data_IF_470010594214
#
_entry.id   IF_470010594214
#
_cell.length_a   1.000
_cell.length_b   1.000
_cell.length_c   1.000
_cell.angle_alpha   90.00
_cell.angle_beta   90.00
_cell.angle_gamma   90.00
#
_symmetry.space_group_name_H-M   'P 1'
#
loop_
_entity.id
_entity.type
_entity.pdbx_description
1 polymer ?
#
# COMPACT_ATOMS: atom_id res chain seq x y z
N UNK A 1 24.03 -4.88 15.19
CA UNK A 1 22.78 -4.09 14.91
C UNK A 1 22.34 -4.04 13.27
N UNK A 2 21.02 -3.69 13.99
CA UNK A 2 20.36 -4.16 11.93
C UNK A 2 20.98 -2.72 11.73
N UNK A 3 20.69 -2.49 10.28
CA UNK A 3 20.74 -1.21 9.35
C UNK A 3 19.70 -0.13 9.76
N UNK A 4 18.16 -0.81 9.64
CA UNK A 4 17.45 -0.16 10.75
C UNK A 4 17.65 0.61 11.80
N UNK A 5 18.17 -0.20 12.83
CA UNK A 5 18.10 0.25 13.99
C UNK A 5 19.45 1.28 14.34
N UNK A 6 20.67 1.82 13.35
CA UNK A 6 21.68 2.33 13.24
C UNK A 6 21.02 3.76 12.45
N UNK A 7 19.99 3.55 11.74
CA UNK A 7 19.38 4.81 10.95
C UNK A 7 18.47 5.43 11.83
N UNK A 8 17.25 4.70 12.76
CA UNK A 8 16.80 5.06 13.90
C UNK A 8 17.28 5.97 14.72
N UNK A 9 18.45 5.09 15.09
CA UNK A 9 19.23 5.89 16.13
C UNK A 9 20.43 7.05 15.47
N UNK A 10 20.76 7.27 14.62
CA UNK A 10 21.02 8.55 13.87
C UNK A 10 19.62 9.52 13.77
N UNK A 11 19.23 9.14 13.32
CA UNK A 11 17.75 10.18 13.12
C UNK A 11 17.22 10.76 14.44
N UNK A 12 17.15 9.72 15.58
CA UNK A 12 17.05 10.21 16.78
C UNK A 12 17.51 11.02 17.65
N UNK A 13 19.12 10.83 17.34
CA UNK A 13 20.28 11.83 17.42
C UNK A 13 19.98 13.53 16.91
N UNK A 14 19.93 13.11 15.73
CA UNK A 14 20.01 13.92 14.47
C UNK A 14 18.48 15.37 14.99
N UNK A 15 17.42 14.84 15.44
CA UNK A 15 16.25 15.19 16.48
C UNK A 15 16.91 16.05 17.72
N UNK A 16 17.56 14.95 18.54
CA UNK A 16 17.69 15.40 19.82
C UNK A 16 18.43 16.77 19.62
N UNK A 17 19.77 16.46 18.32
CA UNK A 17 20.56 17.72 18.39
C UNK A 17 19.78 19.38 18.17
N UNK A 18 18.87 18.82 16.82
CA UNK A 18 18.32 20.41 16.56
C UNK A 18 17.16 20.46 17.10
N UNK A 19 16.82 20.21 18.35
CA UNK A 19 15.86 20.10 19.49
C UNK A 19 16.41 21.02 21.00
N UNK A 20 17.51 20.68 21.23
CA UNK A 20 18.88 21.06 22.21
C UNK A 20 19.35 22.44 21.35
N UNK A 21 19.55 22.55 20.12
CA UNK A 21 20.16 23.71 19.41
C UNK A 21 18.69 24.85 19.54
N UNK A 22 17.49 24.54 19.10
CA UNK A 22 16.52 25.28 19.24
C UNK A 22 16.13 25.88 21.01
N UNK A 23 16.35 25.19 21.70
CA UNK A 23 16.42 25.35 23.28
C UNK A 23 17.03 26.51 23.45
N UNK A 24 18.17 26.13 23.02
CA UNK A 24 19.79 27.11 23.16
C UNK A 24 19.54 28.12 22.51
N UNK A 25 18.97 28.67 21.61
CA UNK A 25 18.84 29.73 20.47
C UNK A 25 17.69 30.77 21.50
N UNK A 26 16.90 30.24 21.93
CA UNK A 26 15.69 30.55 22.74
C UNK A 26 15.91 31.16 24.05
N UNK A 27 17.36 30.73 24.64
CA UNK A 27 17.91 31.58 25.46
C UNK A 27 18.34 32.70 25.53
N UNK A 28 18.19 33.78 26.53
CA UNK A 28 18.36 35.50 26.53
C UNK A 28 20.14 35.90 25.79
N UNK A 29 21.25 34.47 25.56
CA UNK A 29 21.61 35.03 25.04
C UNK A 29 22.79 33.84 24.48
N UNK A 30 21.91 33.61 22.90
CA UNK A 30 22.09 32.65 21.91
C UNK A 30 24.30 31.93 21.89
N UNK A 31 24.13 31.21 21.64
CA UNK A 31 25.76 30.71 21.58
C UNK A 31 25.97 30.77 20.11
N UNK A 32 24.92 30.63 19.33
CA UNK A 32 24.51 30.11 17.64
C UNK A 32 23.72 30.84 17.37
N UNK A 33 22.90 32.04 16.47
CA UNK A 33 21.68 32.43 16.14
C UNK A 33 21.19 31.79 15.06
N UNK A 34 20.40 30.70 15.24
CA UNK A 34 20.11 30.25 13.71
C UNK A 34 18.69 30.74 13.40
N UNK A 35 18.76 31.00 12.30
CA UNK A 35 17.24 31.85 11.99
C UNK A 35 15.95 31.04 11.77
N UNK A 36 15.22 31.35 12.08
CA UNK A 36 13.65 30.90 12.37
C UNK A 36 13.30 29.91 11.26
N UNK A 37 13.59 30.44 10.43
CA UNK A 37 13.46 29.72 8.88
C UNK A 37 13.79 28.65 8.17
N UNK A 38 14.75 28.18 8.78
CA UNK A 38 16.10 27.12 9.14
C UNK A 38 15.20 25.74 10.08
N UNK A 39 14.66 25.95 11.14
CA UNK A 39 13.89 25.17 12.22
C UNK A 39 12.66 24.56 11.10
N UNK A 40 12.41 26.15 10.46
CA UNK A 40 10.54 25.39 9.77
C UNK A 40 11.13 24.52 8.32
N UNK A 41 12.27 24.69 8.24
CA UNK A 41 12.69 23.88 6.38
C UNK A 41 12.89 22.49 7.24
N UNK A 42 13.66 22.42 8.57
CA UNK A 42 13.96 20.97 8.95
C UNK A 42 12.67 20.35 9.13
N UNK A 43 12.00 21.00 10.02
CA UNK A 43 10.53 20.28 9.99
C UNK A 43 9.35 19.72 9.31
N UNK A 44 9.63 20.40 7.77
CA UNK A 44 8.79 20.25 6.48
C UNK A 44 9.74 19.44 6.30
N UNK A 45 10.99 19.50 5.69
CA UNK A 45 12.16 18.66 5.31
C UNK A 45 12.23 17.49 5.52
N UNK A 46 12.22 16.78 6.85
CA UNK A 46 12.65 15.69 7.43
C UNK A 46 11.18 14.65 7.08
N UNK A 47 9.96 15.08 7.66
CA UNK A 47 8.56 14.75 7.52
C UNK A 47 8.47 13.93 6.38
N UNK A 48 8.15 15.16 5.43
CA UNK A 48 8.09 14.84 3.45
C UNK A 48 9.23 14.33 3.26
N UNK A 49 10.17 14.33 2.92
CA UNK A 49 11.60 13.43 3.10
C UNK A 49 11.27 11.91 3.65
N UNK A 50 10.67 11.53 4.59
CA UNK A 50 10.46 10.40 5.49
C UNK A 50 9.02 9.46 5.22
N UNK A 51 8.13 10.69 4.71
CA UNK A 51 6.86 10.07 4.54
C UNK A 51 6.34 9.59 3.14
N UNK A 52 7.16 10.45 2.50
CA UNK A 52 6.28 10.40 0.70
C UNK A 52 7.06 9.38 0.12
N UNK A 53 6.27 8.36 -0.31
CA UNK A 53 6.44 6.82 -0.83
C UNK A 53 7.10 6.69 -1.61
N UNK A 54 7.33 7.96 -2.98
CA UNK A 54 7.97 8.26 -4.02
C UNK A 54 9.19 8.61 -3.86
N UNK A 55 9.83 8.96 -2.67
CA UNK A 55 11.43 9.60 -2.62
C UNK A 55 12.30 8.67 -1.87
N UNK A 56 11.66 7.16 -1.46
CA UNK A 56 12.45 5.97 -1.01
C UNK A 56 12.86 4.94 -2.29
N UNK A 57 12.39 5.77 -3.32
CA UNK A 57 12.47 4.87 -5.30
C UNK A 57 13.68 5.85 -5.97
N UNK A 58 14.26 7.08 -5.64
CA UNK A 58 15.17 7.92 -6.10
C UNK A 58 16.01 7.71 -5.07
N UNK A 59 17.81 7.88 -6.19
CA UNK A 59 19.04 8.40 -5.58
C UNK A 59 18.73 8.98 -4.80
N UNK A 60 20.31 9.09 -3.23
CA UNK A 60 19.73 9.73 -2.32
C UNK A 60 20.40 11.21 -2.84
N UNK A 61 21.01 11.70 -3.86
CA UNK A 61 21.47 13.33 -4.29
C UNK A 61 19.79 13.74 -4.90
N UNK A 62 18.83 13.33 -5.28
CA UNK A 62 17.58 13.83 -5.56
C UNK A 62 17.13 14.58 -4.34
N UNK A 63 16.55 14.18 -2.98
CA UNK A 63 16.03 15.11 -2.06
C UNK A 63 16.86 15.85 -1.38
N UNK A 64 18.58 16.13 -1.45
CA UNK A 64 19.42 16.34 -1.40
C UNK A 64 19.23 18.08 -2.10
N UNK A 65 19.03 17.56 -2.88
CA UNK A 65 19.35 18.96 -4.31
C UNK A 65 18.23 19.73 -4.18
N UNK A 66 16.58 19.32 -3.81
CA UNK A 66 15.77 19.47 -3.75
C UNK A 66 15.67 20.77 -2.87
N UNK A 67 16.19 20.02 -1.56
CA UNK A 67 15.94 20.65 -0.26
C UNK A 67 17.12 22.16 -0.58
N UNK A 68 17.98 21.86 -0.72
CA UNK A 68 19.26 22.43 -0.66
C UNK A 68 18.50 23.66 -2.13
N UNK A 69 18.05 23.37 -2.54
CA UNK A 69 17.15 24.44 -3.79
C UNK A 69 16.58 25.19 -3.14
N UNK A 70 15.25 24.74 -2.60
CA UNK A 70 14.64 25.50 -1.47
C UNK A 70 15.15 26.54 -0.75
N UNK A 71 16.47 25.81 -0.07
CA UNK A 71 16.59 26.33 1.11
C UNK A 71 17.52 27.88 0.70
N UNK A 72 18.23 27.96 -0.31
CA UNK A 72 18.71 28.52 -1.41
C UNK A 72 17.81 29.78 -2.23
N UNK A 73 16.06 29.88 -2.22
CA UNK A 73 15.66 30.48 -2.31
C UNK A 73 15.49 31.13 -1.45
N UNK A 74 14.73 30.50 0.19
CA UNK A 74 14.29 30.99 1.31
C UNK A 74 15.77 31.79 1.55
N UNK A 75 17.07 31.69 1.41
CA UNK A 75 18.07 32.50 1.75
C UNK A 75 18.35 34.32 0.89
N UNK A 76 17.67 33.71 -0.24
CA UNK A 76 17.50 35.10 -1.24
C UNK A 76 16.49 36.13 -0.87
N UNK A 77 15.10 35.27 -0.48
CA UNK A 77 13.69 35.71 -0.17
C UNK A 77 13.63 36.14 0.82
N UNK A 78 13.61 35.79 2.01
CA UNK A 78 13.57 36.17 3.77
C UNK A 78 14.91 36.49 4.07
N UNK A 79 14.53 37.85 4.32
CA UNK A 79 15.63 38.79 5.14
C UNK A 79 15.83 38.06 6.37
N UNK A 80 17.58 38.15 6.70
CA UNK A 80 17.95 37.20 7.86
C UNK A 80 17.67 38.01 9.33
N UNK A 81 17.71 39.37 9.18
CA UNK A 81 17.47 40.33 9.71
C UNK A 81 16.35 40.44 10.83
N UNK A 82 15.52 40.02 10.08
CA UNK A 82 14.03 39.44 10.87
C UNK A 82 14.26 38.50 11.70
N UNK A 83 15.23 37.64 12.18
CA UNK A 83 15.22 36.54 12.29
C UNK A 83 16.29 36.06 13.41
N UNK A 84 17.80 36.62 13.07
CA UNK A 84 19.29 36.32 13.85
C UNK A 84 19.59 37.67 13.15
N UNK A 85 20.17 38.38 14.50
CA UNK A 85 21.15 39.01 14.10
C UNK A 85 22.31 38.71 13.32
N UNK A 86 23.52 40.00 12.48
CA UNK A 86 24.34 39.57 11.64
C UNK A 86 25.17 37.97 11.47
N UNK A 87 24.65 37.82 10.20
CA UNK A 87 24.78 36.49 9.92
C UNK A 87 26.36 36.40 9.59
N UNK A 88 27.18 35.57 10.69
CA UNK A 88 28.26 35.33 10.40
C UNK A 88 28.16 34.30 9.20
N UNK A 89 28.74 34.19 8.05
CA UNK A 89 28.82 33.18 7.09
C UNK A 89 28.67 31.90 7.38
N UNK A 90 29.43 31.27 8.58
CA UNK A 90 29.93 30.15 9.22
C UNK A 90 28.47 29.53 9.80
N UNK A 91 27.72 30.25 10.31
CA UNK A 91 26.36 29.68 11.07
C UNK A 91 25.37 29.36 9.75
N UNK A 92 25.07 30.27 8.48
CA UNK A 92 24.17 30.16 7.41
C UNK A 92 25.02 28.79 6.66
N UNK A 93 26.67 28.46 6.56
CA UNK A 93 26.65 27.27 6.33
C UNK A 93 26.68 25.86 6.89
N UNK A 94 26.60 26.49 8.50
CA UNK A 94 26.33 25.14 9.60
C UNK A 94 24.58 25.19 9.65
N UNK A 95 23.53 25.53 9.37
CA UNK A 95 22.21 25.38 8.60
C UNK A 95 22.07 24.52 7.57
N UNK A 96 22.67 25.31 6.95
CA UNK A 96 22.72 24.35 5.24
C UNK A 96 22.92 22.59 5.37
N UNK A 97 24.32 22.51 6.03
CA UNK A 97 25.23 21.41 6.68
C UNK A 97 24.17 20.44 7.47
N UNK A 98 23.33 21.15 8.19
CA UNK A 98 22.17 20.75 9.47
C UNK A 98 20.95 20.26 8.32
N UNK A 99 20.56 21.44 7.79
CA UNK A 99 19.42 20.29 7.05
C UNK A 99 19.51 19.58 6.01
N UNK A 100 20.76 19.52 5.14
CA UNK A 100 21.21 18.93 4.12
C UNK A 100 21.26 17.06 4.89
N UNK A 101 22.14 16.96 6.15
CA UNK A 101 22.35 15.69 7.37
C UNK A 101 20.90 15.18 7.38
N UNK A 102 19.89 16.21 7.64
CA UNK A 102 18.63 15.75 7.93
C UNK A 102 17.88 15.11 7.13
N UNK A 103 17.72 15.94 6.12
CA UNK A 103 17.05 14.79 4.81
C UNK A 103 18.02 13.86 4.58
N UNK A 104 19.44 13.67 4.37
CA UNK A 104 19.91 12.28 4.25
C UNK A 104 19.44 11.28 4.77
N UNK A 105 19.34 11.60 6.45
CA UNK A 105 18.75 10.23 7.72
C UNK A 105 17.81 10.11 7.19
N UNK A 106 16.72 11.19 6.97
CA UNK A 106 15.19 10.95 6.64
C UNK A 106 14.94 9.97 5.51
N UNK A 107 15.68 10.33 4.52
CA UNK A 107 16.19 9.93 3.41
C UNK A 107 16.20 8.07 3.68
N UNK A 108 17.57 8.03 3.76
CA UNK A 108 17.87 6.35 4.33
C UNK A 108 17.44 5.55 5.47
N UNK A 109 16.25 6.15 6.64
CA UNK A 109 15.51 6.16 6.87
C UNK A 109 14.00 4.99 5.91
N UNK A 110 13.66 6.09 5.23
CA UNK A 110 12.82 6.02 4.16
C UNK A 110 12.91 4.67 3.38
N UNK A 111 14.19 4.71 2.89
CA UNK A 111 14.70 3.51 1.82
C UNK A 111 14.79 1.87 2.83
N UNK A 112 15.08 2.24 4.61
CA UNK A 112 15.45 0.92 5.04
C UNK A 112 13.97 0.74 5.20
N UNK A 113 13.18 1.49 5.27
CA UNK A 113 11.71 0.89 6.07
C UNK A 113 11.15 0.24 4.65
N UNK A 114 11.29 0.81 3.51
CA UNK A 114 10.55 0.36 2.27
C UNK A 114 11.30 -0.88 1.88
N UNK A 115 12.47 -1.13 2.00
CA UNK A 115 13.55 -2.86 1.94
C UNK A 115 12.95 -3.44 3.12
N UNK A 116 12.58 -2.79 4.48
CA UNK A 116 11.96 -4.30 5.04
C UNK A 116 10.23 -4.91 5.23
N UNK A 117 9.83 -3.96 4.56
CA UNK A 117 8.37 -3.78 3.74
C UNK A 117 8.71 -4.98 2.61
N UNK A 118 9.64 -4.76 1.51
CA UNK A 118 9.45 -5.89 0.47
C UNK A 118 9.74 -7.09 0.54
N UNK A 119 11.31 -7.53 1.81
CA UNK A 119 11.31 -8.49 2.23
C UNK A 119 10.25 -9.13 3.21
N UNK A 120 9.57 -8.08 3.60
CA UNK A 120 8.21 -8.90 4.39
C UNK A 120 7.44 -9.23 3.31
N UNK A 121 6.83 -8.94 1.96
CA UNK A 121 6.24 -9.41 1.11
C UNK A 121 6.69 -10.81 0.54
N UNK A 122 8.29 -10.44 0.14
CA UNK A 122 8.66 -11.54 -0.29
C UNK A 122 8.78 -13.42 0.40
N UNK A 123 8.78 -12.91 1.83
CA UNK A 123 8.52 -13.97 2.58
C UNK A 123 7.57 -14.20 3.16
N UNK A 124 6.55 -13.59 2.42
CA UNK A 124 5.18 -13.93 2.41
C UNK A 124 4.72 -14.78 1.89
N UNK A 125 5.27 -14.29 0.33
CA UNK A 125 4.98 -14.95 -0.98
C UNK A 125 5.90 -16.53 -0.96
N UNK A 126 6.86 -16.46 -0.25
CA UNK A 126 7.92 -17.66 0.09
C UNK A 126 7.63 -18.70 0.57
N UNK A 127 6.90 -17.97 2.00
CA UNK A 127 5.85 -19.24 2.56
C UNK A 127 4.78 -19.50 1.82
N UNK A 128 3.76 -18.74 1.34
CA UNK A 128 2.67 -19.03 0.22
C UNK A 128 2.88 -19.13 -1.34
N UNK A 129 3.36 -19.50 -1.96
CA UNK A 129 3.65 -19.36 -3.31
C UNK A 129 2.26 -19.82 -4.37
N UNK A 130 2.37 -18.54 -4.75
CA UNK A 130 0.82 -18.03 -6.00
C UNK A 130 0.70 -17.95 -6.60
N UNK A 131 0.54 -17.20 -8.32
CA UNK A 131 0.47 -16.95 -9.06
C UNK A 131 -0.62 -15.70 -9.15
N UNK A 132 -0.92 -14.93 -8.06
CA UNK A 132 -1.23 -13.73 -8.03
C UNK A 132 -0.46 -12.74 -8.37
N UNK A 133 -1.75 -11.83 -9.45
CA UNK A 133 -0.56 -10.45 -10.21
C UNK A 133 -1.75 -9.19 -10.01
N UNK A 134 -1.14 -8.20 -10.10
CA UNK A 134 -1.79 -7.01 -10.13
C UNK A 134 -2.70 -6.89 -11.23
N UNK A 135 -4.02 -6.61 -11.30
CA UNK A 135 -4.75 -6.35 -12.31
C UNK A 135 -4.01 -5.01 -13.35
N UNK A 136 -3.69 -4.17 -13.02
CA UNK A 136 -3.39 -3.36 -13.83
C UNK A 136 -1.53 -3.69 -14.70
N UNK A 137 -1.43 -4.72 -14.07
CA UNK A 137 -0.37 -5.27 -15.14
C UNK A 137 -0.52 -6.32 -16.05
N UNK A 138 -1.86 -6.60 -16.02
CA UNK A 138 -2.38 -7.67 -16.61
C UNK A 138 -3.16 -7.60 -17.58
N UNK A 139 -3.86 -5.99 -17.59
CA UNK A 139 -4.88 -5.40 -18.86
C UNK A 139 -4.83 -5.90 -20.03
N UNK A 140 -3.14 -6.03 -20.86
CA UNK A 140 -3.01 -6.91 -21.74
C UNK A 140 -4.10 -8.44 -22.29
N UNK A 141 -3.73 -9.01 -20.89
CA UNK A 141 -4.12 -10.47 -21.17
C UNK A 141 -5.69 -10.62 -20.75
N UNK A 142 -6.26 -9.59 -19.89
CA UNK A 142 -7.34 -9.36 -19.62
C UNK A 142 -8.33 -9.03 -20.77
N UNK A 143 -7.75 -8.13 -21.92
CA UNK A 143 -8.44 -7.50 -23.00
C UNK A 143 -8.46 -8.63 -24.08
N UNK A 144 -7.26 -9.50 -24.49
CA UNK A 144 -7.31 -10.92 -25.07
C UNK A 144 -8.16 -11.63 -24.58
N UNK A 145 -9.04 -12.39 -23.43
CA UNK A 145 -9.46 -13.34 -23.30
C UNK A 145 -11.30 -12.62 -22.96
N UNK A 146 -11.62 -11.70 -22.64
CA UNK A 146 -12.78 -10.79 -23.35
C UNK A 146 -12.95 -10.79 -24.64
N UNK A 147 -11.91 -10.44 -25.21
CA UNK A 147 -12.10 -10.60 -26.84
C UNK A 147 -12.26 -12.00 -27.54
N UNK A 148 -11.54 -12.94 -26.93
CA UNK A 148 -11.89 -14.11 -27.71
C UNK A 148 -13.01 -15.05 -27.08
N UNK A 149 -13.54 -14.25 -25.73
CA UNK A 149 -14.73 -14.92 -25.50
C UNK A 149 -15.62 -14.47 -26.49
N UNK A 150 -15.95 -12.78 -26.07
CA UNK A 150 -16.77 -12.33 -27.47
C UNK A 150 -16.65 -13.14 -28.77
N UNK A 151 -15.65 -13.14 -29.76
CA UNK A 151 -15.29 -14.05 -31.00
C UNK A 151 -15.59 -15.12 -31.08
N UNK A 152 -15.42 -16.55 -30.27
CA UNK A 152 -15.95 -17.70 -30.15
C UNK A 152 -17.29 -18.15 -29.53
N UNK A 153 -17.64 -16.97 -28.85
CA UNK A 153 -19.12 -17.19 -28.32
C UNK A 153 -18.57 -18.25 -26.77
N UNK A 154 -17.66 -18.27 -26.29
CA UNK A 154 -17.46 -18.88 -25.19
C UNK A 154 -17.37 -18.05 -23.95
N UNK A 155 -18.12 -18.84 -23.02
CA UNK A 155 -18.63 -18.20 -21.73
C UNK A 155 -17.42 -17.83 -20.83
N UNK A 156 -17.28 -16.20 -20.03
CA UNK A 156 -16.15 -16.14 -19.57
C UNK A 156 -16.78 -15.64 -18.55
N UNK A 157 -16.30 -16.09 -17.07
CA UNK A 157 -17.40 -15.13 -15.60
C UNK A 157 -15.97 -14.23 -14.76
N UNK A 158 -15.94 -13.55 -14.22
CA UNK A 158 -15.33 -13.01 -13.17
C UNK A 158 -15.66 -13.41 -12.29
N UNK A 159 -15.03 -13.54 -11.23
CA UNK A 159 -15.39 -13.82 -9.50
C UNK A 159 -14.48 -13.06 -8.63
N UNK A 160 -14.91 -11.66 -7.84
CA UNK A 160 -14.54 -11.06 -6.70
C UNK A 160 -14.51 -12.03 -5.53
N UNK A 161 -13.44 -11.74 -4.63
CA UNK A 161 -13.20 -12.53 -3.90
C UNK A 161 -12.49 -11.46 -2.50
N UNK A 162 -13.06 -11.31 -1.45
CA UNK A 162 -12.84 -9.76 0.01
C UNK A 162 -12.75 -10.80 0.86
N UNK A 163 -11.75 -10.09 1.89
CA UNK A 163 -11.85 -10.67 3.23
C UNK A 163 -13.03 -9.88 3.89
N UNK A 164 -13.47 -10.64 4.90
CA UNK A 164 -15.03 -9.78 5.40
C UNK A 164 -14.21 -9.77 6.85
N UNK A 165 -13.77 -7.69 6.51
CA UNK A 165 -13.27 -7.27 7.92
C UNK A 165 -14.63 -6.92 9.04
N UNK A 166 -14.24 -7.54 9.97
CA UNK A 166 -14.92 -7.11 11.41
C UNK A 166 -15.62 -5.84 11.54
N UNK A 167 -15.62 -4.93 10.44
CA UNK A 167 -16.10 -3.43 10.95
C UNK A 167 -16.62 -2.82 12.26
N UNK A 168 -17.11 -3.88 13.01
CA UNK A 168 -17.23 -3.65 14.69
C UNK A 168 -16.24 -4.36 15.51
N UNK A 169 -15.01 -4.41 15.27
CA UNK A 169 -14.08 -4.86 16.24
C UNK A 169 -13.25 -3.83 16.38
N UNK A 170 -12.33 -2.93 15.30
CA UNK A 170 -11.41 -1.90 14.83
C UNK A 170 -11.80 -1.00 15.82
N UNK A 171 -12.10 -0.76 17.15
CA UNK A 171 -11.68 0.43 17.80
C UNK A 171 -10.77 0.51 19.02
N UNK A 172 -9.92 -0.68 19.16
CA UNK A 172 -9.33 -0.77 20.11
C UNK A 172 -7.49 -1.14 19.10
N UNK A 173 -6.92 -0.61 20.16
CA UNK A 173 -5.11 -0.73 19.77
C UNK A 173 -4.53 -0.36 18.30
N UNK A 174 -4.69 1.18 18.38
CA UNK A 174 -3.35 1.59 17.24
C UNK A 174 -1.88 1.01 18.07
N UNK A 175 -1.61 0.55 18.94
CA UNK A 175 -0.49 -0.38 19.02
C UNK A 175 0.04 -1.98 18.18
N UNK A 176 -1.12 -1.71 17.65
CA UNK A 176 -1.02 -3.00 17.01
C UNK A 176 -0.22 -3.05 15.28
N UNK A 177 0.03 -1.58 15.05
CA UNK A 177 -0.05 -1.96 13.58
C UNK A 177 1.09 -2.93 13.09
N UNK A 178 2.09 -3.04 13.35
CA UNK A 178 3.31 -3.78 13.00
C UNK A 178 2.80 -5.58 12.38
N UNK A 179 2.20 -5.95 13.60
CA UNK A 179 2.22 -7.32 13.80
C UNK A 179 0.68 -7.55 12.96
N UNK A 180 -0.14 -6.59 12.75
CA UNK A 180 -1.19 -6.47 12.01
C UNK A 180 -1.24 -6.37 10.60
N UNK A 181 0.18 -5.48 10.16
CA UNK A 181 0.33 -5.40 8.86
C UNK A 181 1.31 -6.86 8.18
N UNK A 182 2.11 -7.41 8.94
CA UNK A 182 2.33 -8.54 9.18
C UNK A 182 1.52 -10.18 8.86
N UNK A 183 0.52 -10.27 9.86
CA UNK A 183 -0.51 -11.27 9.69
C UNK A 183 -1.29 -10.66 8.37
N UNK A 184 -1.20 -9.51 8.05
CA UNK A 184 -2.94 -9.04 6.80
C UNK A 184 -1.42 -9.83 5.59
N UNK A 185 -0.60 -9.35 5.46
CA UNK A 185 0.34 -10.03 3.93
C UNK A 185 0.35 -11.33 3.92
N UNK A 186 0.73 -12.20 5.65
CA UNK A 186 0.76 -13.62 5.09
C UNK A 186 -0.92 -14.52 5.09
N UNK A 187 -1.75 -13.61 5.64
CA UNK A 187 -3.09 -14.25 5.31
C UNK A 187 -3.49 -13.98 3.99
N UNK A 188 -2.79 -12.45 3.53
CA UNK A 188 -3.42 -12.48 1.52
C UNK A 188 -2.49 -13.32 1.69
N UNK A 189 -1.35 -13.59 1.85
CA UNK A 189 -0.42 -14.48 0.80
C UNK A 189 -1.06 -15.94 0.46
N UNK A 190 -1.34 -16.40 2.12
CA UNK A 190 -1.93 -17.69 2.13
C UNK A 190 -2.91 -17.85 1.26
N UNK A 191 -4.54 -17.28 1.65
CA UNK A 191 -5.77 -16.92 0.77
C UNK A 191 -4.92 -17.22 -0.70
N UNK A 192 -4.60 -16.18 -1.05
CA UNK A 192 -3.70 -16.48 -2.74
C UNK A 192 -3.31 -17.40 -3.30
N UNK A 193 -2.89 -18.43 -2.25
CA UNK A 193 -1.81 -20.05 -2.46
C UNK A 193 -3.17 -20.82 -2.57
N UNK A 194 -4.47 -20.64 -1.74
CA UNK A 194 -5.87 -21.24 -1.48
C UNK A 194 -6.35 -20.76 -2.75
N UNK A 195 -6.79 -20.31 -3.28
CA UNK A 195 -7.62 -19.44 -4.55
C UNK A 195 -6.15 -20.30 -5.57
N UNK A 196 -4.79 -20.61 -5.50
CA UNK A 196 -4.42 -20.67 -6.80
C UNK A 196 -4.11 -22.67 -7.10
N UNK A 197 -4.54 -23.06 -6.22
CA UNK A 197 -4.46 -24.34 -5.99
C UNK A 197 -5.83 -24.92 -6.67
N UNK A 198 -6.67 -24.25 -6.43
CA UNK A 198 -7.98 -24.13 -6.89
C UNK A 198 -8.34 -23.96 -8.11
N UNK A 199 -7.92 -22.72 -8.74
CA UNK A 199 -8.05 -22.03 -9.78
C UNK A 199 -7.85 -23.37 -11.14
N UNK A 200 -7.76 -23.10 -12.34
CA UNK A 200 -7.30 -23.66 -13.63
C UNK A 200 -5.71 -22.80 -13.70
N UNK A 201 -5.38 -23.62 -14.41
CA UNK A 201 -3.91 -22.79 -15.17
C UNK A 201 -4.09 -21.24 -15.96
N UNK A 202 -5.25 -22.01 -17.07
CA UNK A 202 -6.11 -21.05 -18.30
C UNK A 202 -6.50 -19.92 -16.99
N UNK A 203 -6.78 -19.84 -15.96
CA UNK A 203 -7.44 -18.69 -15.39
C UNK A 203 -6.84 -17.58 -14.59
N UNK A 204 -6.95 -16.26 -14.95
CA UNK A 204 -6.23 -15.61 -14.26
C UNK A 204 -6.67 -15.29 -12.83
N UNK A 205 -5.58 -15.10 -12.14
CA UNK A 205 -5.88 -14.85 -10.30
C UNK A 205 -4.72 -13.26 -10.44
N UNK A 206 -6.29 -12.67 -10.02
CA UNK A 206 -5.27 -10.49 -10.31
C UNK A 206 -5.80 -10.74 -8.45
N UNK A 207 -5.00 -9.10 -8.28
CA UNK A 207 -5.27 -8.64 -7.77
C UNK A 207 -5.69 -7.08 -7.79
N UNK A 208 -6.44 -6.08 -7.13
CA UNK A 208 -7.22 -5.12 -7.15
C UNK A 208 -6.09 -4.20 -5.73
N UNK A 209 -6.57 -2.87 -6.39
CA UNK A 209 -5.74 -1.96 -5.54
C UNK A 209 -6.48 -1.58 -4.53
N UNK A 210 -7.37 -2.18 -3.94
CA UNK A 210 -8.22 -2.77 -2.86
C UNK A 210 -7.28 -3.54 -1.79
N UNK A 211 -6.19 -4.37 -2.56
CA UNK A 211 -6.25 -5.66 -1.92
C UNK A 211 -7.30 -7.40 -2.08
N UNK A 212 -8.31 -6.75 -3.10
CA UNK A 212 -9.29 -7.79 -3.32
C UNK A 212 -8.86 -8.67 -4.56
N UNK A 213 -9.44 -9.98 -4.33
CA UNK A 213 -8.86 -11.08 -5.52
C UNK A 213 -10.05 -10.59 -6.48
N UNK A 214 -9.12 -11.15 -7.83
CA UNK A 214 -10.26 -11.20 -9.14
C UNK A 214 -9.89 -12.28 -9.78
N UNK A 215 -10.71 -13.06 -9.64
CA UNK A 215 -10.69 -14.02 -10.78
C UNK A 215 -11.40 -14.49 -11.91
N UNK A 216 -10.57 -13.89 -13.33
CA UNK A 216 -10.95 -13.84 -14.51
C UNK A 216 -11.10 -15.52 -14.84
N UNK A 217 -12.14 -16.31 -15.26
CA UNK A 217 -12.17 -17.62 -15.83
C UNK A 217 -12.73 -17.89 -16.96
N UNK A 218 -11.66 -17.96 -18.08
CA UNK A 218 -12.31 -18.15 -19.61
C UNK A 218 -13.10 -19.50 -19.20
N UNK A 219 -13.91 -19.89 -20.63
CA UNK A 219 -14.48 -21.01 -20.71
C UNK A 219 -15.46 -21.57 -19.49
N UNK A 220 -15.96 -20.53 -18.35
CA UNK A 220 -16.71 -20.47 -17.16
C UNK A 220 -18.18 -19.98 -17.17
N UNK A 221 -19.00 -20.75 -17.26
CA UNK A 221 -20.38 -19.98 -17.11
C UNK A 221 -20.90 -19.49 -15.71
N UNK A 222 -21.97 -18.92 -15.42
CA UNK A 222 -22.25 -18.23 -13.92
C UNK A 222 -22.06 -19.08 -13.19
N UNK A 223 -22.69 -20.39 -13.22
CA UNK A 223 -22.99 -21.60 -12.57
C UNK A 223 -21.75 -21.85 -12.05
N UNK A 224 -21.21 -22.66 -12.43
CA UNK A 224 -19.27 -22.78 -12.28
C UNK A 224 -18.76 -21.99 -11.68
N UNK A 225 -18.17 -20.58 -12.25
CA UNK A 225 -17.95 -19.42 -11.36
C UNK A 225 -18.51 -19.20 -9.91
N UNK A 226 -19.64 -19.34 -9.57
CA UNK A 226 -20.57 -19.52 -8.42
C UNK A 226 -19.85 -20.72 -7.78
N UNK A 227 -20.09 -22.12 -7.80
CA UNK A 227 -19.37 -23.11 -7.24
C UNK A 227 -17.76 -22.96 -7.23
N UNK A 228 -17.52 -22.60 -8.38
CA UNK A 228 -15.26 -22.21 -7.84
C UNK A 228 -15.72 -21.32 -6.65
N UNK A 229 -16.48 -19.95 -6.39
CA UNK A 229 -16.57 -19.29 -5.64
C UNK A 229 -16.82 -19.55 -4.05
N UNK A 230 -17.73 -20.19 -3.79
CA UNK A 230 -18.10 -21.26 -3.07
C UNK A 230 -16.76 -22.17 -2.31
N UNK A 231 -16.34 -22.98 -3.50
CA UNK A 231 -15.11 -23.69 -2.99
C UNK A 231 -14.26 -23.09 -2.69
N UNK A 232 -13.98 -22.02 -2.60
CA UNK A 232 -12.61 -21.21 -2.12
C UNK A 232 -13.25 -20.54 -1.33
N UNK A 233 -14.25 -20.13 -0.85
CA UNK A 233 -14.93 -19.55 0.30
C UNK A 233 -14.66 -20.81 1.91
N UNK A 234 -15.35 -21.70 1.34
CA UNK A 234 -15.30 -23.12 2.47
C UNK A 234 -14.12 -23.23 2.12
N UNK A 235 -12.58 -23.70 1.63
CA UNK A 235 -11.39 -23.78 1.83
C UNK A 235 -10.69 -22.37 2.26
N UNK A 236 -10.99 -21.65 2.40
CA UNK A 236 -10.44 -20.20 3.24
C UNK A 236 -10.95 -20.45 4.64
N UNK A 237 -11.98 -20.43 4.95
CA UNK A 237 -12.90 -20.55 6.10
C UNK A 237 -12.04 -21.91 6.91
N UNK A 238 -11.91 -23.35 5.72
CA UNK A 238 -11.13 -24.27 6.63
C UNK A 238 -10.01 -24.08 7.06
N UNK A 239 -8.66 -23.43 6.47
CA UNK A 239 -7.48 -23.41 6.66
C UNK A 239 -7.14 -22.13 7.08
N UNK A 240 -7.89 -20.96 7.16
CA UNK A 240 -7.29 -19.48 7.92
C UNK A 240 -8.54 -19.23 9.36
N UNK A 241 -9.31 -19.94 9.11
CA UNK A 241 -10.29 -19.35 9.95
C UNK A 241 -11.07 -17.93 9.62
N UNK A 242 -10.77 -17.48 8.17
CA UNK A 242 -10.99 -16.15 8.14
C UNK A 242 -12.45 -16.31 7.31
N UNK A 243 -13.04 -15.83 7.57
CA UNK A 243 -14.50 -15.28 6.67
C UNK A 243 -13.94 -14.46 5.04
N UNK A 244 -14.58 -14.79 3.85
CA UNK A 244 -14.80 -13.99 2.54
C UNK A 244 -15.99 -13.81 2.21
N UNK A 245 -16.08 -12.61 1.51
CA UNK A 245 -17.26 -12.66 1.07
C UNK A 245 -16.91 -12.39 -0.88
N UNK A 246 -18.11 -12.63 -1.82
CA UNK A 246 -17.60 -12.80 -2.83
C UNK A 246 -19.17 -12.98 -3.80
N UNK A 247 -18.18 -12.65 -5.22
CA UNK A 247 -19.55 -12.01 -5.92
C UNK A 247 -19.27 -12.88 -7.31
N UNK A 248 -20.05 -13.09 -7.97
CA UNK A 248 -19.21 -13.62 -9.47
C UNK A 248 -20.71 -12.59 -10.43
N UNK A 249 -19.67 -12.42 -12.00
CA UNK A 249 -20.19 -12.04 -13.04
C UNK A 249 -20.05 -12.73 -14.46
N UNK A 250 -20.92 -12.86 -15.44
CA UNK A 250 -20.38 -13.26 -16.44
C UNK A 250 -20.75 -12.63 -17.88
N UNK A 251 -20.02 -12.58 -18.99
CA UNK A 251 -19.42 -12.11 -19.97
C UNK A 251 -20.02 -12.82 -21.20
N UNK A 252 -20.53 -12.42 -22.12
CA UNK A 252 -21.39 -10.68 -22.78
C UNK A 252 -22.14 -10.32 -22.12
N UNK A 253 -23.28 -11.62 -21.39
CA UNK A 253 -24.61 -11.20 -20.79
C UNK A 253 -24.66 -10.38 -19.92
N UNK A 254 -23.96 -10.30 -19.38
CA UNK A 254 -24.10 -9.36 -18.05
C UNK A 254 -23.49 -7.48 -18.30
N UNK A 255 -21.88 -7.81 -19.27
CA UNK A 255 -21.38 -6.41 -18.94
C UNK A 255 -20.69 -6.82 -20.39
N UNK A 256 -20.55 -5.40 -21.09
CA UNK A 256 -20.09 -5.68 -22.54
C UNK A 256 -18.59 -4.92 -22.03
N UNK A 257 -18.21 -4.63 -21.10
CA UNK A 257 -16.71 -4.03 -20.66
C UNK A 257 -16.01 -4.88 -19.38
N UNK A 258 -14.75 -5.00 -19.18
CA UNK A 258 -14.05 -5.48 -17.86
C UNK A 258 -14.51 -4.76 -17.09
N UNK A 259 -14.40 -3.50 -16.75
CA UNK A 259 -14.98 -2.87 -16.00
C UNK A 259 -15.99 -2.92 -15.07
N UNK A 260 -17.21 -2.69 -16.48
CA UNK A 260 -18.45 -3.64 -15.85
C UNK A 260 -19.09 -4.54 -15.39
N UNK A 261 -17.71 -5.77 -15.94
CA UNK A 261 -18.45 -6.75 -15.18
C UNK A 261 -17.56 -7.01 -13.65
N UNK A 262 -16.68 -6.38 -13.79
CA UNK A 262 -15.89 -6.08 -12.45
C UNK A 262 -16.77 -4.75 -11.89
N UNK A 263 -17.30 -4.44 -11.69
CA UNK A 263 -18.31 -3.75 -10.77
C UNK A 263 -19.32 -4.01 -10.35
N UNK A 264 -19.94 -5.12 -11.36
CA UNK A 264 -21.74 -5.82 -11.41
C UNK A 264 -20.88 -7.27 -10.09
N UNK A 265 -19.82 -7.58 -10.09
CA UNK A 265 -19.10 -8.52 -9.32
C UNK A 265 -19.13 -8.22 -7.60
N UNK A 266 -18.13 -7.06 -7.76
CA UNK A 266 -18.12 -6.34 -6.59
C UNK A 266 -20.08 -6.08 -6.00
N UNK A 267 -20.50 -5.46 -6.96
CA UNK A 267 -21.81 -5.24 -6.22
C UNK A 267 -22.26 -6.39 -5.07
N UNK A 268 -22.68 -7.74 -6.14
CA UNK A 268 -22.66 -8.85 -5.75
C UNK A 268 -22.21 -9.49 -4.47
N UNK A 269 -20.66 -9.07 -4.19
CA UNK A 269 -20.17 -9.54 -3.10
C UNK A 269 -20.09 -8.36 -2.18
N UNK A 270 -20.58 -7.10 -2.24
CA UNK A 270 -21.42 -6.53 -1.39
C UNK A 270 -22.47 -6.87 -0.57
N UNK A 271 -23.34 -7.01 -1.75
CA UNK A 271 -25.32 -7.40 -1.27
C UNK A 271 -25.20 -8.74 -1.96
N UNK A 272 -24.97 -9.78 -1.03
CA UNK A 272 -25.36 -11.29 -1.11
C UNK A 272 -26.61 -11.71 -1.85
N UNK A 273 -27.64 -11.09 -1.57
CA UNK A 273 -28.76 -11.56 -1.75
C UNK A 273 -29.31 -10.49 -2.97
N UNK A 274 -28.10 -9.61 -4.02
CA UNK A 274 -28.59 -9.81 -5.14
C UNK A 274 -28.31 -10.46 -5.78
N UNK A 275 -27.81 -12.14 -5.58
CA UNK A 275 -27.95 -13.01 -6.57
C UNK A 275 -29.27 -13.85 -6.46
N UNK A 276 -29.91 -13.62 -5.33
CA UNK A 276 -31.65 -14.75 -5.43
C UNK A 276 -32.04 -14.23 -6.27
N UNK A 277 -31.62 -13.39 -7.03
CA UNK A 277 -32.85 -12.68 -8.56
C UNK A 277 -32.94 -13.53 -9.65
N UNK A 278 -31.54 -14.68 -9.70
CA UNK A 278 -32.01 -15.30 -10.91
C UNK A 278 -31.79 -16.86 -10.82
N UNK A 279 -33.17 -16.87 -10.70
CA UNK A 279 -34.15 -18.45 -10.62
C UNK A 279 -34.05 -19.11 -9.22
N UNK A 280 -35.14 -19.56 -8.76
CA UNK A 280 -34.90 -20.17 -7.08
C UNK A 280 -34.99 -20.96 -7.11
N UNK A 281 -34.05 -22.04 -7.06
CA UNK A 281 -34.11 -23.83 -7.08
C UNK A 281 -32.84 -23.74 -5.25
N UNK A 282 -32.08 -23.58 -5.38
CA UNK A 282 -30.79 -24.08 -4.44
C UNK A 282 -30.52 -23.87 -2.58
N UNK A 283 -31.42 -22.84 -1.80
CA UNK A 283 -31.46 -22.51 -1.13
C UNK A 283 -32.19 -23.22 -0.09
N UNK A 284 -32.63 -24.82 0.17
CA UNK A 284 -33.44 -25.68 0.54
C UNK A 284 -32.73 -27.05 1.14
N UNK A 285 -31.46 -26.58 2.04
CA UNK A 285 -30.63 -27.23 2.64
C UNK A 285 -29.08 -27.35 3.43
N UNK A 286 -29.32 -25.80 3.76
CA UNK A 286 -28.18 -26.05 5.07
C UNK A 286 -29.03 -24.61 6.31
N UNK A 287 -29.91 -25.17 7.05
CA UNK A 287 -30.68 -24.67 8.09
C UNK A 287 -31.03 -25.97 8.78
N UNK A 288 -30.05 -26.68 9.56
CA UNK A 288 -30.17 -27.30 10.49
C UNK A 288 -28.99 -27.70 10.95
#
# INVERSE_FOLDING_TARGET
>A
MTNLKRSFFWAAIYLAVIYVLAQTDYLSSPIIDFASYFYLSVMIAVPVTLFFPSISRVPSYVPLLVWAGFYLVILQTVDRSVSAVEGEFSVIVLEFILLEVGVWFAHQLAVQISHAESVMDALALSAFPNRVQDIEAEDKRIKVELTRSRRYHRPLSLVVVEFESDDEKLTKEVLKSIQHDLLSRFSSARVGQIIDDRVRQTDLVLRDHKGRFVLLCPETDLESATMLANRIAEAVKERTDMSVRWGAAAFPDEALTFDDLLQKARERAANPEAMTGLSPLVLTQYVY
#
